data_IF_414603768691
#
_entry.id   IF_414603768691
#
_cell.length_a   1.000
_cell.length_b   1.000
_cell.length_c   1.000
_cell.angle_alpha   90.00
_cell.angle_beta   90.00
_cell.angle_gamma   90.00
#
_symmetry.space_group_name_H-M   'P 1'
#
loop_
_entity.id
_entity.type
_entity.pdbx_description
1 polymer ?
#
# COMPACT_ATOMS: atom_id res chain seq x y z
N UNK A 1 -0.38 5.57 18.02
CA UNK A 1 -0.11 5.66 16.57
C UNK A 1 -1.27 5.28 16.14
N UNK A 2 -2.39 5.51 15.78
CA UNK A 2 -3.70 5.78 14.83
C UNK A 2 -3.33 7.26 14.30
N UNK A 3 -3.24 7.66 15.07
CA UNK A 3 -3.01 9.24 14.62
C UNK A 3 -2.22 9.67 13.09
N UNK A 4 -1.31 8.84 12.77
CA UNK A 4 -0.56 9.31 11.51
C UNK A 4 -1.84 8.90 10.19
N UNK A 5 -2.25 7.57 10.43
CA UNK A 5 -2.89 7.01 9.14
C UNK A 5 -4.47 7.62 9.31
N UNK A 6 -5.21 7.99 10.36
CA UNK A 6 -6.11 9.07 10.70
C UNK A 6 -6.01 10.44 10.27
N UNK A 7 -4.96 10.56 9.62
CA UNK A 7 -4.53 12.31 9.42
C UNK A 7 -3.95 12.13 7.87
N UNK A 8 -3.35 10.99 7.85
CA UNK A 8 -3.29 11.41 6.25
C UNK A 8 -4.33 10.70 5.19
N UNK A 9 -4.68 8.98 5.69
CA UNK A 9 -5.33 8.66 4.90
C UNK A 9 -4.99 7.53 4.16
N UNK A 10 -5.62 6.48 3.98
CA UNK A 10 -5.19 5.19 3.25
C UNK A 10 -5.01 5.47 1.53
N UNK A 11 -4.08 5.12 0.74
CA UNK A 11 -3.99 5.49 -0.55
C UNK A 11 -4.22 4.31 -1.40
N UNK A 12 -5.07 4.74 -2.32
CA UNK A 12 -5.76 3.75 -3.20
C UNK A 12 -6.19 4.41 -4.31
N UNK A 13 -5.08 3.57 -5.02
CA UNK A 13 -4.77 3.95 -6.82
C UNK A 13 -5.41 2.53 -7.79
N UNK A 14 -6.23 3.66 -8.53
CA UNK A 14 -6.20 2.68 -9.76
C UNK A 14 -5.86 2.48 -10.70
N UNK A 15 -5.79 1.15 -11.12
CA UNK A 15 -4.96 0.53 -12.13
C UNK A 15 -5.81 0.02 -13.24
N UNK A 16 -4.44 -0.17 -14.51
CA UNK A 16 -5.87 -1.28 -15.88
C UNK A 16 -5.67 -0.56 -17.21
N UNK A 17 -5.46 -1.26 -18.06
CA UNK A 17 -5.97 -0.98 -19.35
C UNK A 17 -6.69 0.14 -19.51
N UNK A 18 -6.46 1.17 -21.08
CA UNK A 18 -7.13 2.04 -21.71
C UNK A 18 -8.29 1.59 -21.70
N UNK A 19 -9.48 2.75 -21.33
CA UNK A 19 -11.03 2.03 -21.89
C UNK A 19 -11.61 1.28 -21.10
N UNK A 20 -11.24 0.79 -19.76
CA UNK A 20 -11.39 -0.15 -19.17
C UNK A 20 -12.82 0.78 -18.21
N UNK A 21 -12.37 1.82 -17.97
CA UNK A 21 -13.47 2.77 -16.97
C UNK A 21 -12.89 2.85 -15.86
N UNK A 22 -11.43 3.00 -15.54
CA UNK A 22 -11.06 3.48 -14.47
C UNK A 22 -11.89 4.99 -13.93
N UNK A 23 -11.47 6.00 -14.89
CA UNK A 23 -12.20 7.43 -14.13
C UNK A 23 -13.64 7.67 -13.71
N UNK A 24 -14.23 6.85 -15.17
CA UNK A 24 -15.95 6.47 -14.64
C UNK A 24 -16.14 5.99 -13.07
N UNK A 25 -15.31 4.61 -12.80
CA UNK A 25 -14.95 4.30 -11.60
C UNK A 25 -15.08 5.02 -10.03
N UNK A 26 -13.80 5.79 -10.62
CA UNK A 26 -13.28 6.95 -9.65
C UNK A 26 -13.95 7.72 -9.15
N UNK A 27 -14.65 8.83 -10.17
CA UNK A 27 -15.45 9.37 -10.37
C UNK A 27 -17.39 8.96 -9.43
N UNK A 28 -17.63 7.64 -10.02
CA UNK A 28 -18.39 6.78 -9.09
C UNK A 28 -18.01 6.89 -7.71
N UNK A 29 -17.32 6.59 -7.62
CA UNK A 29 -16.43 6.15 -5.89
C UNK A 29 -17.06 7.36 -4.90
N UNK A 30 -15.98 8.63 -5.76
CA UNK A 30 -15.70 10.04 -5.50
C UNK A 30 -17.60 10.41 -4.77
N UNK A 31 -18.20 10.10 -5.92
CA UNK A 31 -19.41 10.69 -5.69
C UNK A 31 -20.82 9.90 -5.40
N UNK A 32 -20.60 8.94 -4.51
CA UNK A 32 -21.05 7.82 -3.78
C UNK A 32 -21.93 8.74 -2.26
N UNK A 33 -23.16 7.95 -2.25
CA UNK A 33 -23.94 8.54 -1.13
C UNK A 33 -22.75 8.07 0.23
N UNK A 34 -22.06 7.28 0.49
CA UNK A 34 -21.07 6.86 1.19
C UNK A 34 -19.86 7.49 1.19
N UNK A 35 -19.32 7.82 0.42
CA UNK A 35 -17.86 8.94 0.39
C UNK A 35 -18.45 10.12 1.10
N UNK A 36 -17.96 10.65 1.95
CA UNK A 36 -18.22 11.66 2.11
C UNK A 36 -16.99 12.97 1.71
N UNK A 37 -16.59 13.58 0.68
CA UNK A 37 -15.44 14.14 0.40
C UNK A 37 -14.98 15.09 1.65
N UNK A 38 -14.20 15.46 1.92
CA UNK A 38 -13.10 16.20 3.06
C UNK A 38 -12.33 17.45 2.00
N UNK A 39 -12.24 19.27 2.62
CA UNK A 39 -12.01 19.83 1.72
C UNK A 39 -10.92 19.80 1.82
N UNK A 40 -10.31 19.31 0.03
CA UNK A 40 -9.09 20.23 -0.22
C UNK A 40 -8.55 18.85 -1.44
N UNK A 41 -9.60 19.41 -2.46
CA UNK A 41 -8.83 18.99 -3.61
C UNK A 41 -7.49 19.20 -4.03
N UNK A 42 -6.25 18.30 -4.01
CA UNK A 42 -5.16 18.56 -4.08
C UNK A 42 -5.20 18.63 -5.73
N UNK A 43 -4.73 19.12 -6.72
CA UNK A 43 -4.44 18.50 -8.34
C UNK A 43 -2.89 19.03 -8.23
N UNK A 44 -1.91 18.42 -8.40
CA UNK A 44 -0.71 18.72 -9.29
C UNK A 44 -1.11 18.29 -10.74
N UNK A 45 0.11 18.93 -11.58
CA UNK A 45 -0.50 18.86 -13.15
C UNK A 45 -0.62 17.04 -13.51
N UNK A 46 -0.11 15.98 -12.84
CA UNK A 46 0.10 14.89 -12.86
C UNK A 46 -1.09 13.50 -12.50
N UNK A 47 -1.49 14.13 -11.58
CA UNK A 47 -2.62 12.84 -10.33
C UNK A 47 -3.52 13.52 -10.13
N UNK A 48 -4.88 13.37 -10.23
CA UNK A 48 -6.08 13.85 -9.37
C UNK A 48 -6.27 12.56 -8.16
N UNK A 49 -6.13 14.18 -7.40
CA UNK A 49 -6.58 12.87 -5.65
C UNK A 49 -8.03 13.60 -5.14
N UNK A 50 -8.27 12.92 -4.39
CA UNK A 50 -9.99 12.53 -3.73
C UNK A 50 -9.26 12.37 -2.67
N UNK A 51 -9.96 12.83 -1.56
CA UNK A 51 -9.72 12.97 0.27
C UNK A 51 -11.26 12.55 0.38
N UNK A 52 -11.42 10.82 0.81
CA UNK A 52 -12.96 10.97 1.30
C UNK A 52 -12.61 9.68 2.33
N UNK A 53 -13.91 9.81 2.75
CA UNK A 53 -14.15 8.95 4.29
C UNK A 53 -15.18 8.01 3.29
N UNK A 54 -15.08 6.51 3.33
CA UNK A 54 -15.93 5.25 2.81
C UNK A 54 -16.19 4.60 4.24
N UNK A 55 -17.33 4.08 4.66
CA UNK A 55 -17.38 3.56 6.07
C UNK A 55 -16.45 3.72 7.33
N UNK A 56 -16.60 4.79 7.29
CA UNK A 56 -15.47 5.96 8.58
C UNK A 56 -14.09 5.68 8.31
N UNK A 57 -13.64 5.43 7.34
CA UNK A 57 -11.90 5.07 6.67
C UNK A 57 -12.24 6.45 6.25
N UNK A 58 -10.84 7.29 6.53
CA UNK A 58 -10.19 7.80 5.65
C UNK A 58 -9.30 7.42 4.20
N UNK A 59 -9.51 7.74 3.19
CA UNK A 59 -8.94 7.35 1.61
C UNK A 59 -8.80 8.72 1.22
N UNK A 60 -7.48 8.23 0.76
CA UNK A 60 -7.27 9.04 -0.06
C UNK A 60 -6.63 8.52 -2.03
N UNK A 61 -8.42 8.50 -3.12
CA UNK A 61 -8.18 8.26 -4.07
C UNK A 61 -7.16 8.85 -5.22
N UNK A 62 -6.25 7.73 -5.85
CA UNK A 62 -5.70 8.68 -6.99
C UNK A 62 -5.64 7.70 -8.46
N UNK A 63 -5.69 8.41 -9.31
CA UNK A 63 -6.53 8.40 -10.36
C UNK A 63 -5.03 8.45 -10.94
N UNK A 64 -4.45 7.33 -11.53
CA UNK A 64 -2.91 7.54 -12.64
C UNK A 64 -3.25 7.97 -13.77
N UNK A 65 -3.76 8.10 -14.27
CA UNK A 65 -4.21 7.65 -15.26
C UNK A 65 -5.78 7.91 -15.87
N UNK A 66 -5.92 9.36 -16.14
CA UNK A 66 -7.04 10.06 -17.34
C UNK A 66 -8.01 10.69 -16.56
N UNK A 67 -7.48 11.65 -15.92
CA UNK A 67 -8.50 13.26 -16.33
C UNK A 67 -7.82 13.92 -17.13
N UNK A 68 -7.80 13.51 -18.32
CA UNK A 68 -7.62 14.68 -19.07
C UNK A 68 -9.02 14.04 -20.62
N UNK A 69 -10.03 14.61 -19.77
CA UNK A 69 -11.63 14.61 -21.27
C UNK A 69 -10.53 15.42 -22.37
N UNK A 70 -10.18 14.85 -23.41
CA UNK A 70 -9.79 15.22 -24.50
C UNK A 70 -9.29 15.55 -25.49
N UNK A 71 -8.01 14.64 -24.55
CA UNK A 71 -6.97 14.45 -25.70
C UNK A 71 -6.50 13.11 -25.29
N UNK A 72 -6.24 12.30 -26.82
CA UNK A 72 -5.88 11.03 -27.20
C UNK A 72 -4.63 11.39 -27.50
N UNK A 73 -3.28 11.27 -26.03
CA UNK A 73 -2.08 11.76 -26.19
C UNK A 73 -1.23 10.26 -26.57
N UNK A 74 -0.50 9.92 -27.69
CA UNK A 74 0.20 8.99 -27.89
C UNK A 74 1.61 8.76 -27.41
N UNK A 75 1.60 8.25 -25.93
CA UNK A 75 3.13 8.45 -25.43
C UNK A 75 2.71 6.94 -24.52
N UNK A 76 2.39 5.84 -25.10
CA UNK A 76 2.32 4.32 -24.44
C UNK A 76 3.29 4.07 -23.56
N UNK A 77 4.81 4.68 -23.67
CA UNK A 77 5.99 4.16 -23.08
C UNK A 77 5.84 5.01 -20.93
N UNK A 78 5.52 6.06 -21.18
CA UNK A 78 5.36 7.29 -20.10
C UNK A 78 4.71 6.60 -18.89
N UNK A 79 3.10 5.85 -19.76
CA UNK A 79 2.02 6.23 -18.55
C UNK A 79 2.47 4.77 -18.02
N UNK A 80 3.34 4.01 -18.68
CA UNK A 80 3.59 2.56 -17.62
C UNK A 80 4.56 2.95 -16.29
N UNK A 81 5.52 3.62 -16.83
CA UNK A 81 6.72 4.09 -15.41
C UNK A 81 6.13 4.87 -14.94
N UNK A 82 4.94 6.03 -15.24
CA UNK A 82 4.21 7.09 -14.55
C UNK A 82 3.40 6.05 -13.27
N UNK A 83 2.27 5.17 -14.23
CA UNK A 83 1.84 4.10 -13.34
C UNK A 83 2.58 3.96 -12.42
N UNK A 84 3.48 3.17 -12.29
CA UNK A 84 4.42 2.28 -11.48
C UNK A 84 4.96 3.02 -10.58
N UNK A 85 5.29 4.42 -10.88
CA UNK A 85 5.68 5.44 -9.23
C UNK A 85 3.92 5.96 -8.56
N UNK A 86 3.33 6.06 -9.01
CA UNK A 86 2.22 6.64 -7.78
C UNK A 86 1.53 5.26 -7.47
N UNK A 87 1.34 3.73 -8.28
CA UNK A 87 1.68 2.54 -7.70
C UNK A 87 2.69 2.03 -6.90
N UNK A 88 3.75 2.67 -6.41
CA UNK A 88 4.84 2.97 -5.41
C UNK A 88 4.04 3.16 -4.17
N UNK A 89 3.58 4.14 -3.96
CA UNK A 89 3.11 4.51 -2.85
C UNK A 89 1.56 4.24 -2.64
N UNK A 90 0.77 3.66 -3.45
CA UNK A 90 -0.65 3.08 -3.13
C UNK A 90 -0.72 1.99 -1.79
N UNK A 91 -1.57 2.31 -1.15
CA UNK A 91 -1.90 1.09 -0.16
C UNK A 91 -2.52 0.15 -0.51
N UNK A 92 -3.59 0.17 -1.81
CA UNK A 92 -4.44 -0.80 -1.95
C UNK A 92 -4.33 0.11 -3.21
N UNK A 93 -4.79 -0.98 -4.34
CA UNK A 93 -4.34 -0.79 -6.02
C UNK A 93 -5.64 -1.71 -6.47
N UNK A 94 -6.63 -0.51 -7.12
CA UNK A 94 -7.78 -1.20 -7.49
C UNK A 94 -7.43 -1.53 -9.34
N UNK A 95 -7.51 -2.75 -9.44
CA UNK A 95 -7.09 -3.08 -10.95
C UNK A 95 -8.14 -3.43 -11.56
N UNK A 96 -8.50 -2.30 -12.17
CA UNK A 96 -9.55 -2.36 -13.25
C UNK A 96 -9.64 -3.09 -14.52
N UNK A 97 -10.93 -3.94 -14.92
CA UNK A 97 -10.65 -5.31 -15.49
C UNK A 97 -12.16 -4.89 -16.67
N UNK A 98 -12.06 -5.01 -17.99
CA UNK A 98 -13.12 -4.69 -18.47
C UNK A 98 -13.83 -6.49 -18.63
N UNK A 99 -14.77 -6.32 -17.70
CA UNK A 99 -15.55 -7.59 -17.73
C UNK A 99 -16.15 -8.01 -19.29
N UNK A 100 -16.46 -7.21 -20.48
CA UNK A 100 -16.77 -8.28 -21.14
C UNK A 100 -15.37 -8.11 -22.21
N UNK A 101 -14.52 -7.79 -22.31
CA UNK A 101 -13.35 -7.87 -22.86
C UNK A 101 -12.11 -8.61 -22.28
N UNK A 102 -12.35 -9.37 -21.93
CA UNK A 102 -11.48 -10.70 -21.94
C UNK A 102 -9.77 -10.66 -21.74
N UNK A 103 -9.77 -10.05 -23.18
CA UNK A 103 -8.78 -10.49 -23.93
C UNK A 103 -7.42 -9.30 -23.62
N UNK A 104 -7.74 -8.44 -22.99
CA UNK A 104 -6.85 -7.25 -22.39
C UNK A 104 -5.97 -7.96 -21.21
N UNK A 105 -6.30 -8.81 -20.68
CA UNK A 105 -6.01 -9.65 -19.25
C UNK A 105 -4.59 -10.18 -18.53
N UNK A 106 -4.28 -9.77 -19.95
CA UNK A 106 -2.76 -10.74 -19.91
C UNK A 106 -1.52 -9.84 -18.66
N UNK A 107 -1.97 -9.23 -18.22
CA UNK A 107 -0.97 -8.66 -16.80
C UNK A 107 -1.25 -7.89 -15.62
N UNK A 108 -2.32 -8.80 -15.12
CA UNK A 108 -2.42 -9.19 -13.59
C UNK A 108 -1.63 -9.47 -12.92
N UNK A 109 -0.56 -10.40 -13.54
CA UNK A 109 0.86 -11.01 -12.66
C UNK A 109 1.55 -10.38 -12.58
N UNK A 110 1.82 -8.90 -13.27
CA UNK A 110 3.03 -8.12 -13.12
C UNK A 110 2.77 -7.34 -11.51
N UNK A 111 1.02 -7.05 -11.31
CA UNK A 111 1.17 -6.30 -10.00
C UNK A 111 1.64 -7.51 -8.74
N UNK A 112 1.23 -8.85 -8.61
CA UNK A 112 1.68 -9.56 -7.78
C UNK A 112 3.16 -9.50 -7.49
N UNK A 113 4.16 -9.17 -8.28
CA UNK A 113 5.49 -8.69 -7.89
C UNK A 113 6.45 -8.00 -6.86
N UNK A 114 5.12 -7.11 -6.49
CA UNK A 114 5.53 -6.48 -5.66
C UNK A 114 5.22 -6.53 -3.88
N UNK A 115 6.43 -6.22 -3.16
CA UNK A 115 6.42 -6.95 -1.86
C UNK A 115 5.30 -6.88 -0.76
N UNK A 116 4.65 -5.94 -0.59
CA UNK A 116 3.77 -5.74 0.47
C UNK A 116 2.40 -4.53 -0.02
N UNK A 117 1.64 -5.04 -0.98
CA UNK A 117 0.56 -4.47 -1.82
C UNK A 117 -0.76 -5.15 -1.58
N UNK A 118 -2.12 -4.37 -1.15
CA UNK A 118 -3.03 -5.46 -1.60
C UNK A 118 -3.85 -5.00 -2.53
N UNK A 119 -3.77 -5.88 -3.51
CA UNK A 119 -4.80 -5.85 -4.85
C UNK A 119 -5.96 -6.43 -4.99
N UNK A 120 -6.92 -5.48 -5.49
CA UNK A 120 -8.50 -5.92 -5.29
C UNK A 120 -8.83 -5.61 -6.64
N UNK A 121 -9.40 -7.08 -7.54
CA UNK A 121 -9.47 -7.31 -9.13
C UNK A 121 -10.66 -6.53 -9.16
N UNK A 122 -11.42 -5.34 -10.12
CA UNK A 122 -12.37 -4.65 -10.26
C UNK A 122 -12.81 -5.71 -11.97
N UNK A 123 -13.96 -6.36 -11.86
CA UNK A 123 -14.48 -6.42 -13.28
C UNK A 123 -15.56 -5.55 -13.20
N UNK A 124 -15.12 -4.24 -14.27
CA UNK A 124 -15.80 -2.89 -14.78
C UNK A 124 -16.84 -3.53 -15.62
N UNK A 125 -17.53 -3.06 -15.87
CA UNK A 125 -18.91 -3.09 -17.34
C UNK A 125 -19.54 -4.58 -17.24
N UNK A 126 -19.81 -4.79 -15.89
CA UNK A 126 -20.42 -5.88 -15.61
C UNK A 126 -21.67 -5.99 -16.33
N UNK A 127 -22.34 -4.79 -16.70
CA UNK A 127 -23.50 -4.70 -17.04
C UNK A 127 -23.99 -5.12 -18.59
N UNK A 128 -22.63 -5.47 -19.14
CA UNK A 128 -22.36 -6.06 -20.90
C UNK A 128 -22.08 -7.33 -20.78
N UNK A 129 -22.21 -8.51 -20.00
CA UNK A 129 -22.33 -9.63 -19.29
C UNK A 129 -23.86 -10.33 -19.90
N UNK A 130 -23.89 -11.37 -20.12
CA UNK A 130 -24.79 -11.89 -20.13
C UNK A 130 -25.87 -12.25 -18.76
N UNK A 131 -26.95 -12.16 -18.07
CA UNK A 131 -27.30 -12.31 -17.65
C UNK A 131 -27.56 -12.73 -16.43
N UNK A 132 -27.03 -14.22 -16.90
CA UNK A 132 -26.99 -15.10 -15.60
C UNK A 132 -25.51 -14.91 -15.26
N UNK A 133 -24.74 -14.56 -16.16
CA UNK A 133 -23.15 -14.15 -15.47
C UNK A 133 -23.01 -12.86 -15.21
N UNK A 134 -24.01 -11.99 -14.86
CA UNK A 134 -24.27 -10.84 -14.14
C UNK A 134 -24.80 -11.06 -13.34
N UNK A 135 -25.96 -11.35 -13.03
CA UNK A 135 -26.57 -11.55 -11.90
C UNK A 135 -25.94 -12.81 -10.79
N UNK A 136 -24.99 -13.94 -11.09
CA UNK A 136 -23.92 -14.55 -10.11
C UNK A 136 -22.88 -13.97 -9.90
N UNK A 137 -22.70 -12.72 -10.46
CA UNK A 137 -21.30 -12.06 -10.11
C UNK A 137 -21.87 -10.97 -9.57
N UNK A 138 -23.16 -10.20 -9.18
CA UNK A 138 -23.68 -9.00 -8.43
C UNK A 138 -24.49 -9.81 -7.50
N UNK A 139 -24.61 -11.28 -7.22
CA UNK A 139 -24.81 -12.08 -5.86
C UNK A 139 -24.75 -11.84 -4.36
N UNK A 140 -25.18 -11.35 -3.75
CA UNK A 140 -24.79 -10.38 -1.95
C UNK A 140 -24.04 -11.31 -1.93
N UNK A 141 -23.80 -11.51 0.27
CA UNK A 141 -23.03 -12.35 0.95
C UNK A 141 -22.01 -13.51 0.07
N UNK A 142 -20.95 -12.37 -0.27
CA UNK A 142 -19.70 -12.74 -0.83
C UNK A 142 -19.78 -13.91 -1.68
N UNK A 143 -21.23 -14.19 -2.45
CA UNK A 143 -21.52 -15.43 -3.72
C UNK A 143 -20.97 -14.89 -5.03
N UNK A 144 -21.40 -12.95 -5.17
CA UNK A 144 -20.80 -12.23 -6.51
C UNK A 144 -19.32 -12.52 -6.87
N UNK A 145 -18.43 -11.96 -5.78
CA UNK A 145 -17.25 -12.10 -5.16
C UNK A 145 -16.70 -13.13 -5.43
N UNK A 146 -16.77 -14.55 -5.09
CA UNK A 146 -16.75 -15.72 -5.13
C UNK A 146 -16.92 -16.25 -7.07
N UNK A 147 -17.86 -16.11 -7.70
CA UNK A 147 -18.07 -15.49 -8.76
C UNK A 147 -17.02 -14.85 -9.89
N UNK A 148 -17.31 -13.54 -9.63
CA UNK A 148 -15.71 -12.68 -10.21
C UNK A 148 -14.32 -13.52 -10.23
N UNK A 149 -14.09 -13.83 -8.80
CA UNK A 149 -13.04 -14.97 -8.45
C UNK A 149 -12.28 -16.12 -9.42
N UNK A 150 -13.65 -17.02 -9.53
CA UNK A 150 -13.69 -18.07 -10.52
C UNK A 150 -14.04 -17.71 -11.68
N UNK A 151 -14.34 -16.26 -12.48
CA UNK A 151 -14.29 -16.67 -13.77
C UNK A 151 -13.17 -16.32 -14.43
N UNK A 152 -12.01 -15.04 -13.34
CA UNK A 152 -10.72 -15.01 -12.96
C UNK A 152 -9.94 -16.42 -13.56
N UNK A 153 -10.14 -16.83 -12.44
CA UNK A 153 -9.09 -17.97 -12.50
C UNK A 153 -9.57 -19.13 -13.60
N UNK A 154 -10.55 -19.07 -14.55
CA UNK A 154 -11.46 -19.91 -15.24
C UNK A 154 -10.32 -19.00 -16.76
N UNK A 155 -10.24 -17.72 -16.59
CA UNK A 155 -9.76 -17.08 -17.72
C UNK A 155 -8.31 -16.87 -17.78
N UNK A 156 -7.43 -17.94 -16.86
CA UNK A 156 -6.29 -17.91 -16.70
C UNK A 156 -5.77 -16.39 -16.41
N UNK A 157 -6.23 -15.53 -15.85
CA UNK A 157 -5.79 -14.28 -15.18
C UNK A 157 -5.16 -13.99 -13.75
N UNK A 158 -5.75 -15.10 -12.73
CA UNK A 158 -5.69 -15.05 -11.58
C UNK A 158 -4.58 -16.83 -11.54
N UNK A 159 -3.78 -17.11 -10.73
CA UNK A 159 -2.75 -18.16 -10.48
C UNK A 159 -3.19 -18.41 -9.28
N UNK A 160 -3.45 -17.82 -8.52
CA UNK A 160 -3.98 -17.55 -6.85
C UNK A 160 -5.12 -17.37 -6.40
N UNK A 161 -5.66 -17.93 -5.83
CA UNK A 161 -6.90 -17.63 -5.11
C UNK A 161 -7.16 -16.35 -3.98
N UNK A 162 -5.96 -16.03 -3.74
CA UNK A 162 -5.61 -15.01 -2.66
C UNK A 162 -5.93 -13.40 -2.93
N UNK A 163 -6.51 -12.98 -4.49
CA UNK A 163 -6.95 -12.00 -4.96
C UNK A 163 -8.50 -11.75 -5.22
N UNK A 164 -8.73 -10.57 -4.22
CA UNK A 164 -10.09 -10.40 -3.69
C UNK A 164 -10.49 -10.19 -5.78
N UNK A 165 -11.69 -10.44 -5.98
CA UNK A 165 -12.49 -9.76 -6.72
C UNK A 165 -14.10 -9.71 -6.61
N UNK A 166 -14.23 -8.10 -7.19
CA UNK A 166 -15.37 -7.79 -7.16
C UNK A 166 -15.82 -7.38 -8.60
N UNK A 167 -17.26 -7.64 -8.89
CA UNK A 167 -17.62 -7.24 -10.16
C UNK A 167 -18.84 -5.62 -9.84
N UNK A 168 -18.59 -4.60 -11.37
CA UNK A 168 -19.16 -3.25 -11.10
C UNK A 168 -19.85 -3.13 -12.35
N UNK A 169 -20.44 -1.97 -12.77
CA UNK A 169 -20.57 -1.59 -13.75
C UNK A 169 -20.75 0.01 -13.35
N UNK A 170 -19.51 0.96 -13.39
CA UNK A 170 -19.41 2.19 -13.21
C UNK A 170 -20.47 3.27 -14.34
N UNK A 171 -21.49 2.45 -15.04
CA UNK A 171 -22.13 3.43 -15.79
C UNK A 171 -23.32 3.23 -14.89
N UNK A 172 -23.87 2.23 -14.33
CA UNK A 172 -25.24 1.66 -13.82
C UNK A 172 -25.04 1.97 -12.58
N UNK A 173 -23.97 1.94 -11.52
CA UNK A 173 -23.65 1.85 -9.92
C UNK A 173 -23.42 0.51 -9.55
N UNK A 174 -24.28 -0.64 -10.13
CA UNK A 174 -24.33 -1.83 -9.92
C UNK A 174 -23.17 -2.30 -9.42
N UNK A 175 -22.94 -3.18 -8.23
CA UNK A 175 -21.98 -3.74 -7.25
C UNK A 175 -20.75 -2.34 -7.03
N UNK A 176 -21.56 -1.37 -7.00
CA UNK A 176 -20.70 -0.41 -6.40
C UNK A 176 -20.45 -0.35 -4.78
N UNK A 177 -21.39 -0.78 -4.16
CA UNK A 177 -21.58 -1.18 -2.25
C UNK A 177 -20.70 -2.51 -2.15
N UNK A 178 -20.81 -3.08 -3.08
CA UNK A 178 -20.17 -4.34 -2.77
C UNK A 178 -18.86 -3.58 -2.97
N UNK A 179 -18.00 -3.38 -3.27
CA UNK A 179 -16.95 -2.71 -3.89
C UNK A 179 -16.67 -1.62 -2.58
N UNK A 180 -17.12 -0.92 -2.11
CA UNK A 180 -16.62 -0.03 -0.86
C UNK A 180 -16.46 -0.70 0.26
N UNK A 181 -17.58 -2.12 0.31
CA UNK A 181 -17.30 -2.92 1.55
C UNK A 181 -16.04 -4.13 1.02
N UNK A 182 -16.29 -4.42 0.14
CA UNK A 182 -14.69 -4.62 0.20
C UNK A 182 -12.91 -3.87 -0.24
N UNK A 183 -13.67 -2.82 -0.17
CA UNK A 183 -12.31 -2.06 -0.14
C UNK A 183 -12.10 -1.87 1.08
N UNK A 184 -13.24 -1.18 2.31
CA UNK A 184 -13.08 -0.88 3.65
C UNK A 184 -12.57 -2.42 4.43
N UNK A 185 -13.06 -3.27 4.05
CA UNK A 185 -12.46 -4.87 4.55
C UNK A 185 -11.30 -4.84 4.03
N UNK A 186 -10.57 -4.36 3.07
CA UNK A 186 -9.31 -5.08 2.76
C UNK A 186 -8.37 -4.15 3.43
N UNK A 187 -8.79 -2.44 3.09
CA UNK A 187 -8.05 -1.80 4.61
C UNK A 187 -8.66 -2.21 6.03
N UNK A 188 -9.39 -2.85 6.37
CA UNK A 188 -8.99 -3.39 7.92
C UNK A 188 -8.12 -4.27 7.87
N UNK A 189 -8.40 -5.48 7.38
CA UNK A 189 -7.24 -6.71 7.21
C UNK A 189 -6.24 -6.06 6.97
N UNK A 190 -5.56 -5.30 6.09
CA UNK A 190 -4.41 -4.39 5.97
C UNK A 190 -3.74 -3.87 7.25
N UNK A 191 -5.23 -3.00 7.56
CA UNK A 191 -4.37 -2.18 9.22
C UNK A 191 -4.30 -3.62 9.88
N UNK A 192 -4.91 -4.37 10.52
CA UNK A 192 -4.78 -5.77 11.38
C UNK A 192 -3.41 -6.43 10.70
N UNK A 193 -3.26 -6.51 9.51
CA UNK A 193 -2.13 -7.14 9.27
C UNK A 193 -0.59 -6.05 9.41
N UNK A 194 -1.64 -4.88 9.50
CA UNK A 194 -0.33 -3.69 9.79
C UNK A 194 -0.34 -3.52 11.01
N UNK A 195 -1.34 -4.24 12.35
CA UNK A 195 -1.43 -3.84 13.38
C UNK A 195 -0.11 -5.24 13.74
N UNK A 196 -0.38 -6.29 13.43
CA UNK A 196 0.76 -7.37 13.64
C UNK A 196 1.94 -6.72 13.12
N UNK A 197 2.15 -6.31 11.94
CA UNK A 197 2.96 -5.89 11.75
C UNK A 197 2.92 -3.86 12.30
N UNK A 198 3.05 -3.54 13.45
CA UNK A 198 3.39 -2.62 14.22
C UNK A 198 4.26 -2.43 15.25
N UNK A 199 4.38 -4.18 15.28
CA UNK A 199 5.69 -4.26 15.93
C UNK A 199 6.87 -4.37 13.98
N UNK A 200 6.28 -3.98 13.04
CA UNK A 200 7.29 -3.91 11.77
C UNK A 200 6.81 -2.51 11.11
N UNK A 201 6.35 -1.38 11.77
CA UNK A 201 6.55 0.08 12.20
C UNK A 201 7.63 0.40 13.31
N UNK A 202 7.67 -0.44 13.67
CA UNK A 202 8.58 -0.58 14.62
C UNK A 202 10.10 -0.93 14.37
N UNK A 203 9.81 -1.91 13.37
CA UNK A 203 10.88 -2.50 12.24
C UNK A 203 11.59 -1.43 11.31
N UNK A 204 10.92 -0.53 11.01
CA UNK A 204 11.85 0.16 10.19
C UNK A 204 12.33 1.30 10.78
N UNK A 205 11.97 1.89 12.17
CA UNK A 205 12.84 2.55 13.10
C UNK A 205 14.33 1.44 13.97
N UNK A 206 13.63 0.56 14.01
CA UNK A 206 14.57 -0.70 14.88
C UNK A 206 15.75 -1.22 13.52
N UNK A 207 15.08 -1.22 12.72
CA UNK A 207 16.18 -1.75 11.88
C UNK A 207 16.92 -0.59 11.28
N UNK A 208 16.64 0.58 11.38
CA UNK A 208 17.69 2.14 11.37
C UNK A 208 18.54 1.72 12.54
N UNK A 209 17.79 1.80 13.46
CA UNK A 209 18.87 1.40 14.84
C UNK A 209 19.50 0.16 14.85
N UNK A 210 18.98 -1.08 14.20
CA UNK A 210 20.01 -2.17 14.52
C UNK A 210 20.73 -2.11 13.12
N UNK A 211 20.52 -1.11 12.09
CA UNK A 211 21.81 -1.11 11.48
C UNK A 211 22.66 -0.41 11.82
N UNK A 212 22.28 1.02 12.81
CA UNK A 212 23.22 2.00 13.55
C UNK A 212 23.96 1.20 14.49
N UNK A 213 23.69 0.54 15.04
CA UNK A 213 24.33 -0.16 15.90
C UNK A 213 25.01 -1.59 15.76
N UNK A 214 24.86 -2.16 14.29
CA UNK A 214 25.92 -2.99 13.65
C UNK A 214 26.96 -2.15 12.77
N UNK A 215 26.71 -0.95 12.59
CA UNK A 215 27.51 -0.13 11.96
C UNK A 215 28.95 0.40 12.67
N UNK A 216 28.27 0.75 13.85
CA UNK A 216 28.97 0.92 15.33
C UNK A 216 29.95 0.01 15.99
N UNK A 217 29.19 -1.65 16.00
CA UNK A 217 29.83 -2.75 16.36
C UNK A 217 31.32 -2.79 15.46
N UNK A 218 30.93 -2.64 14.34
CA UNK A 218 31.80 -2.51 13.08
C UNK A 218 32.90 -1.49 13.22
N UNK A 219 32.60 -0.68 13.17
CA UNK A 219 33.58 0.12 13.57
C UNK A 219 34.54 0.24 15.03
N UNK A 220 34.09 -0.41 16.19
CA UNK A 220 34.59 -0.67 16.90
C UNK A 220 35.31 -1.88 16.57
N UNK A 221 35.13 -2.73 16.24
CA UNK A 221 35.94 -4.15 15.68
C UNK A 221 36.83 -3.46 15.04
N UNK A 222 36.79 -2.79 14.22
CA UNK A 222 37.64 -2.12 13.29
C UNK A 222 39.41 -1.50 13.97
N UNK A 223 38.53 -0.57 14.71
CA UNK A 223 39.37 0.51 15.59
C UNK A 223 40.24 -0.39 16.81
N UNK A 224 39.54 -1.39 17.13
CA UNK A 224 40.30 -2.62 18.15
C UNK A 224 41.49 -3.08 17.49
N UNK A 225 41.20 -3.43 16.31
CA UNK A 225 42.63 -4.22 15.21
C UNK A 225 43.54 -2.70 14.52
N UNK A 226 43.11 -2.00 14.69
CA UNK A 226 43.98 -0.42 14.10
C UNK A 226 44.74 -0.17 15.24
N UNK A 227 44.32 -0.76 16.77
CA UNK A 227 44.86 -0.15 17.57
C UNK A 227 44.63 1.44 18.48
N UNK A 228 43.06 1.70 18.14
CA UNK A 228 42.67 3.21 18.14
C UNK A 228 42.58 3.16 19.28
N UNK A 229 42.87 4.44 20.24
CA UNK A 229 42.88 5.19 21.61
C UNK A 229 41.13 4.83 22.03
N UNK A 230 41.43 4.25 23.43
CA UNK A 230 40.19 4.46 24.17
C UNK A 230 38.96 4.78 24.05
N UNK A 231 39.24 6.11 23.64
CA UNK A 231 37.99 7.33 23.57
C UNK A 231 37.66 7.01 22.22
N UNK A 232 37.79 6.98 21.18
CA UNK A 232 37.61 6.36 20.06
C UNK A 232 36.43 5.25 20.09
N UNK A 233 37.55 3.82 20.97
CA UNK A 233 36.55 2.71 21.18
C UNK A 233 35.41 2.65 22.38
N UNK A 234 35.39 3.79 23.01
CA UNK A 234 34.35 4.22 24.02
C UNK A 234 33.08 5.04 23.39
N UNK A 235 33.65 5.96 22.18
CA UNK A 235 32.58 6.61 20.84
C UNK A 235 31.77 5.57 20.50
N UNK A 236 32.31 4.47 19.66
CA UNK A 236 31.83 2.88 18.68
C UNK A 236 30.66 2.69 19.96
N UNK A 237 31.32 2.21 21.14
CA UNK A 237 30.38 1.00 21.96
C UNK A 237 28.83 2.43 22.43
N UNK A 238 29.53 3.80 22.39
CA UNK A 238 28.23 4.48 23.25
C UNK A 238 26.97 4.35 22.18
N UNK A 239 27.16 4.50 20.78
CA UNK A 239 26.68 4.96 19.62
C UNK A 239 25.95 3.55 19.87
N UNK A 240 26.58 2.56 19.41
CA UNK A 240 26.23 1.21 19.47
C UNK A 240 25.26 1.10 20.44
N UNK A 241 24.92 1.01 21.69
CA UNK A 241 24.61 1.26 22.92
C UNK A 241 23.07 2.18 22.80
N UNK A 242 23.59 3.29 22.76
CA UNK A 242 22.48 4.84 21.94
C UNK A 242 21.48 4.07 20.84
N UNK A 243 21.76 3.17 19.96
CA UNK A 243 20.75 2.86 19.24
C UNK A 243 20.09 1.84 19.31
N UNK A 244 20.66 0.87 20.58
CA UNK A 244 20.10 -0.46 20.45
C UNK A 244 18.30 -0.14 21.63
N UNK A 245 19.10 1.43 22.30
CA UNK A 245 18.41 2.05 23.66
C UNK A 245 17.24 2.40 22.94
N UNK A 246 17.11 3.00 21.72
CA UNK A 246 15.84 3.38 20.48
C UNK A 246 14.92 2.04 20.41
N UNK A 247 15.66 1.06 20.67
CA UNK A 247 14.65 0.02 20.31
C UNK A 247 14.21 -0.81 21.89
N UNK A 248 14.63 -0.21 22.59
CA UNK A 248 14.52 -1.27 23.82
C UNK A 248 13.35 -0.01 24.83
N UNK A 249 13.14 1.10 24.38
CA UNK A 249 12.04 1.86 24.71
C UNK A 249 12.36 2.60 26.51
N UNK A 250 13.59 1.51 26.62
CA UNK A 250 14.54 2.14 28.12
C UNK A 250 15.36 3.25 27.81
N UNK A 251 14.90 4.55 28.04
CA UNK A 251 15.91 5.57 28.79
C UNK A 251 16.85 4.44 29.85
N UNK A 252 17.97 4.01 29.39
CA UNK A 252 18.98 3.07 30.07
C UNK A 252 20.13 4.59 30.61
N UNK A 253 19.73 5.04 31.84
CA UNK A 253 20.83 6.13 32.08
C UNK A 253 22.16 5.89 32.26
N UNK A 254 22.87 7.31 32.13
CA UNK A 254 24.27 7.15 31.75
C UNK A 254 25.16 6.43 32.75
N UNK A 255 24.71 5.96 33.82
CA UNK A 255 25.01 4.84 35.13
C UNK A 255 25.30 3.59 34.26
N UNK A 256 24.85 3.04 33.52
CA UNK A 256 24.98 1.77 32.93
C UNK A 256 26.20 1.76 32.01
N UNK A 257 26.24 2.72 31.60
CA UNK A 257 27.88 3.17 30.39
C UNK A 257 28.73 3.80 31.75
N UNK A 258 28.99 4.10 32.33
CA UNK A 258 29.73 3.93 33.86
C UNK A 258 30.38 2.68 33.50
N UNK A 259 29.29 1.94 34.65
CA UNK A 259 29.39 0.60 35.11
C UNK A 259 30.64 -0.24 33.35
N UNK A 260 30.20 -0.19 32.23
CA UNK A 260 30.70 -0.68 31.46
C UNK A 260 32.37 -0.37 31.23
N UNK A 261 32.39 1.18 31.47
CA UNK A 261 34.07 1.79 31.26
C UNK A 261 34.51 1.65 32.38
N UNK A 262 33.90 1.83 33.90
CA UNK A 262 34.54 1.44 34.90
C UNK A 262 35.19 0.41 35.24
N UNK A 263 34.94 -0.90 34.09
CA UNK A 263 35.88 -1.40 33.99
C UNK A 263 36.79 -2.02 32.88
N UNK A 264 36.92 -0.70 31.89
CA UNK A 264 37.98 -0.35 30.77
C UNK A 264 38.74 0.42 31.62
N UNK A 265 39.13 1.08 32.52
CA UNK A 265 40.34 1.27 33.82
C UNK A 265 41.29 2.23 32.82
N UNK A 266 41.08 3.67 32.70
CA UNK A 266 41.48 4.20 32.34
C UNK A 266 43.25 4.22 33.32
N UNK A 267 44.25 3.35 32.61
CA UNK A 267 45.74 3.97 33.57
C UNK A 267 46.28 4.69 32.60
N UNK A 268 46.93 5.36 33.98
CA UNK A 268 47.67 6.16 33.38
C UNK A 268 49.21 5.76 32.71
#
# INVERSE_FOLDING_TARGET
DDGVLLRSGVHVSFAGAPNVGKSSLFNRVVRSPRSIVTEHAGTTRDVVRETVRIGGVPMVLEDTAGLRAGRVDPVEAIGIERSRESHRNADVVLYVLDASDMQAYQRVQELQSTEARSVVAVLNKCDLLPNDERDAMLASNGAGAQAAARLLEQRGVLREASVKAVAVSAQTGAGLETLLDALVQTVKERRLALQNDALVAINQRHLEALVRAREAVTAFQSNVRAEEPPEILAADLRDAVMALDEISGKQITEEILDVIFSRFCIGK
#
